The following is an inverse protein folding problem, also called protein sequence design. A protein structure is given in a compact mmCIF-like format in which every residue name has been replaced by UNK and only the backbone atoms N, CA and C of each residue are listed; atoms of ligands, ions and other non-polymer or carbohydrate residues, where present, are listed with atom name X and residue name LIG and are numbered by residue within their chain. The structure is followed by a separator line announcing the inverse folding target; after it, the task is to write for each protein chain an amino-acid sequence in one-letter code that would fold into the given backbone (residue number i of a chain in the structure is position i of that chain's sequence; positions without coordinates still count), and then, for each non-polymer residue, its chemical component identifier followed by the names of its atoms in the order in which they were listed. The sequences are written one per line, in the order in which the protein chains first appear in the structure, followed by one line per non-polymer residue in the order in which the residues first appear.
data_IF_815975416188
#
_entry.id   IF_815975416188
#
_cell.length_a   1.000
_cell.length_b   1.000
_cell.length_c   1.000
_cell.angle_alpha   90.00
_cell.angle_beta   90.00
_cell.angle_gamma   90.00
#
_symmetry.space_group_name_H-M   'P 1'
#
loop_
_entity.id
_entity.type
_entity.pdbx_description
1 polymer ?
#
# COMPACT_ATOMS: atom_id res chain seq x y z
N UNK A 1 -10.36 -11.91 -16.43
CA UNK A 1 -9.01 -12.32 -15.91
C UNK A 1 -8.25 -10.98 -15.44
N UNK A 2 -8.47 -10.76 -13.96
CA UNK A 2 -7.78 -9.72 -13.82
C UNK A 2 -6.45 -9.81 -14.36
N UNK A 3 -5.81 -8.73 -14.67
CA UNK A 3 -4.36 -8.48 -14.95
C UNK A 3 -3.44 -8.68 -13.69
N UNK A 4 -2.24 -9.25 -13.25
CA UNK A 4 -1.66 -9.57 -12.54
C UNK A 4 -0.59 -8.31 -11.95
N UNK A 5 -1.30 -7.28 -11.10
CA UNK A 5 -0.99 -6.40 -10.39
C UNK A 5 0.95 -6.37 -10.18
N UNK A 6 1.68 -5.42 -11.38
CA UNK A 6 3.16 -6.31 -10.58
C UNK A 6 3.76 -5.11 -10.08
N UNK A 7 4.22 -5.14 -9.01
CA UNK A 7 4.59 -4.63 -7.67
C UNK A 7 5.92 -4.46 -7.17
N UNK A 8 6.59 -4.24 -7.06
CA UNK A 8 8.42 -3.75 -6.57
C UNK A 8 8.52 -3.29 -5.07
N UNK A 9 7.97 -4.07 -4.35
CA UNK A 9 8.39 -3.09 -2.76
C UNK A 9 9.35 -3.31 -2.29
N UNK A 10 9.69 -1.60 -1.88
CA UNK A 10 10.90 -1.05 -1.77
C UNK A 10 11.60 -0.78 -0.66
N UNK A 11 10.25 -0.30 0.43
CA UNK A 11 10.35 -0.54 2.36
C UNK A 11 9.10 -0.68 2.65
N UNK A 12 9.00 -1.16 4.06
CA UNK A 12 7.90 -1.79 4.97
C UNK A 12 8.44 -0.99 5.97
N UNK A 13 7.40 -0.25 6.75
CA UNK A 13 7.48 -0.03 8.00
C UNK A 13 6.36 -0.01 9.04
N UNK A 14 6.46 -0.18 10.32
CA UNK A 14 5.21 -0.19 10.65
C UNK A 14 4.63 0.74 11.97
N UNK A 15 4.04 1.47 11.85
CA UNK A 15 3.04 2.36 12.08
C UNK A 15 1.92 2.93 13.19
N UNK A 16 2.12 3.77 14.03
CA UNK A 16 0.51 3.91 15.04
C UNK A 16 0.22 5.48 14.64
N UNK A 17 -1.36 5.24 14.48
CA UNK A 17 -2.05 6.26 15.20
C UNK A 17 -1.89 6.88 16.30
N UNK A 18 -1.13 7.23 16.59
CA UNK A 18 -0.85 8.16 18.30
C UNK A 18 0.01 7.17 18.59
N UNK A 19 -0.21 7.26 20.27
CA UNK A 19 0.44 6.15 21.08
C UNK A 19 0.15 5.03 21.07
N UNK A 20 -1.09 4.94 21.52
CA UNK A 20 -2.22 3.64 21.57
C UNK A 20 -3.24 3.47 20.55
N UNK A 21 -2.86 4.13 19.55
CA UNK A 21 -3.48 3.91 18.34
C UNK A 21 -3.12 2.48 17.24
N UNK A 22 -4.66 2.41 16.32
CA UNK A 22 -4.68 1.20 15.68
C UNK A 22 -3.34 0.95 15.05
N UNK A 23 -2.75 0.12 14.96
CA UNK A 23 -1.17 -0.43 13.83
C UNK A 23 -1.94 0.03 12.20
N UNK A 24 -0.70 0.46 11.92
CA UNK A 24 -0.38 -0.25 10.32
C UNK A 24 0.88 -0.11 9.70
N UNK A 25 0.78 -0.46 8.24
CA UNK A 25 1.99 -0.52 7.54
C UNK A 25 2.12 0.36 6.81
N UNK A 26 3.45 0.98 6.66
CA UNK A 26 3.77 2.09 5.78
C UNK A 26 5.00 1.30 4.52
N UNK A 27 4.18 0.99 3.41
CA UNK A 27 4.62 -0.12 2.28
C UNK A 27 5.40 1.36 0.90
N UNK A 28 6.72 1.54 0.54
CA UNK A 28 6.72 2.39 -0.53
C UNK A 28 7.26 1.28 -1.74
N UNK A 29 6.53 1.40 -2.95
CA UNK A 29 6.04 0.31 -4.18
C UNK A 29 6.54 1.20 -5.13
N UNK A 30 7.29 -0.22 -6.43
CA UNK A 30 7.25 0.73 -7.61
C UNK A 30 5.71 0.00 -8.03
N UNK A 31 4.57 0.98 -9.08
CA UNK A 31 3.72 -0.19 -9.81
C UNK A 31 3.92 0.01 -10.90
N UNK A 32 4.46 -1.19 -12.10
CA UNK A 32 3.91 -1.07 -13.37
C UNK A 32 2.55 -1.17 -14.16
N UNK A 33 1.99 -0.15 -14.75
CA UNK A 33 0.91 -0.24 -15.06
C UNK A 33 0.73 -0.89 -16.58
N UNK A 34 1.95 -0.85 -17.38
CA UNK A 34 2.19 -1.71 -18.38
C UNK A 34 2.62 -0.28 -19.20
N UNK A 35 2.21 0.75 -18.91
CA UNK A 35 2.58 1.93 -19.57
C UNK A 35 3.69 2.59 -19.21
N UNK A 36 3.97 2.71 -17.87
CA UNK A 36 4.75 3.63 -16.84
C UNK A 36 4.79 2.60 -15.30
N UNK A 37 6.00 3.55 -15.10
CA UNK A 37 6.69 2.66 -13.71
C UNK A 37 6.14 4.13 -12.75
N UNK A 38 5.03 4.00 -12.14
CA UNK A 38 4.67 4.28 -11.08
C UNK A 38 5.55 4.14 -9.41
N UNK A 39 5.98 5.60 -8.83
CA UNK A 39 6.18 5.35 -7.23
C UNK A 39 5.03 6.22 -6.30
N UNK A 40 4.68 4.53 -5.78
CA UNK A 40 3.55 4.36 -4.88
C UNK A 40 3.91 4.36 -3.23
N UNK A 41 2.85 4.68 -3.13
CA UNK A 41 2.97 4.59 -0.82
C UNK A 41 1.50 3.68 -0.85
N UNK A 42 1.46 2.42 -0.05
CA UNK A 42 0.42 1.86 0.56
C UNK A 42 0.06 1.74 1.78
N UNK A 43 -0.64 2.14 2.69
CA UNK A 43 -1.08 2.24 3.88
C UNK A 43 -1.92 1.07 4.30
N UNK A 44 -1.34 -0.25 4.59
CA UNK A 44 -2.23 -1.25 5.36
C UNK A 44 -2.34 -1.26 6.70
N UNK A 45 -3.96 -1.45 6.86
CA UNK A 45 -4.07 -1.67 8.24
C UNK A 45 -4.45 -2.86 8.50
N UNK A 46 -3.53 -4.01 9.55
CA UNK A 46 -3.67 -5.15 9.80
C UNK A 46 -5.09 -6.24 9.68
N UNK A 47 -5.05 -7.23 9.44
CA UNK A 47 -6.57 -7.78 9.03
C UNK A 47 -6.78 -8.21 11.01
N UNK A 48 -8.46 -7.96 11.16
CA UNK A 48 -9.29 -8.64 11.85
C UNK A 48 -9.82 -9.81 11.85
N UNK A 49 -9.36 -10.18 10.25
CA UNK A 49 -10.12 -11.22 9.94
C UNK A 49 -9.15 -11.87 8.96
N UNK A 50 -9.60 -12.87 8.29
CA UNK A 50 -8.64 -13.87 7.47
C UNK A 50 -8.73 -13.09 5.85
N UNK A 51 -9.17 -11.78 5.45
CA UNK A 51 -9.25 -12.09 4.03
C UNK A 51 -8.29 -10.73 3.53
N UNK A 52 -7.76 -10.55 2.75
CA UNK A 52 -6.79 -9.65 2.44
C UNK A 52 -7.73 -8.13 2.72
N UNK A 53 -7.43 -6.93 3.24
CA UNK A 53 -7.22 -6.19 3.86
C UNK A 53 -8.36 -4.61 3.03
N UNK A 54 -9.22 -5.05 3.32
CA UNK A 54 -10.30 -4.15 2.36
C UNK A 54 -9.79 -2.31 2.90
N UNK A 55 -8.92 -2.62 4.08
CA UNK A 55 -8.12 -1.37 4.70
C UNK A 55 -6.92 -0.92 3.80
N UNK A 56 -6.86 -0.73 3.06
CA UNK A 56 -5.84 -0.38 2.12
C UNK A 56 -5.94 0.60 1.51
N UNK A 57 -5.16 1.96 1.88
CA UNK A 57 -5.13 3.05 1.07
C UNK A 57 -3.50 3.05 0.00
N UNK A 58 -4.41 3.52 -0.63
CA UNK A 58 -2.91 3.49 -2.21
C UNK A 58 -2.65 5.08 -2.72
N UNK A 59 -1.68 5.55 -2.74
CA UNK A 59 -1.41 6.94 -3.30
C UNK A 59 -0.02 6.77 -3.73
N UNK A 60 -0.07 7.44 -5.26
CA UNK A 60 1.21 8.07 -5.92
C UNK A 60 2.13 9.06 -5.58
N UNK A 61 3.35 9.02 -5.19
CA UNK A 61 4.07 9.67 -4.20
C UNK A 61 4.33 11.04 -5.09
N UNK A 62 4.27 11.30 -6.22
CA UNK A 62 4.74 12.51 -6.76
C UNK A 62 3.61 13.28 -6.94
N UNK A 63 2.31 12.91 -7.34
CA UNK A 63 1.03 13.01 -6.66
C UNK A 63 0.77 13.62 -5.07
N UNK A 64 1.50 12.63 -4.35
CA UNK A 64 1.19 13.48 -3.00
C UNK A 64 2.31 14.54 -2.50
N UNK A 65 3.19 14.71 -3.20
CA UNK A 65 4.69 15.37 -3.06
C UNK A 65 4.06 16.70 -3.99
N UNK A 66 3.03 16.75 -5.06
CA UNK A 66 2.49 17.45 -5.47
C UNK A 66 1.26 18.47 -4.74
N UNK A 67 0.52 17.92 -3.56
CA UNK A 67 -0.09 17.74 -2.69
C UNK A 67 -1.51 18.08 -3.40
N UNK A 68 -1.65 16.73 -3.85
CA UNK A 68 -2.82 16.02 -4.67
C UNK A 68 -3.61 15.65 -4.02
N UNK A 69 -4.37 15.58 -3.11
CA UNK A 69 -5.37 14.74 -2.45
C UNK A 69 -6.76 14.26 -2.67
N UNK A 70 -6.90 14.83 -4.07
CA UNK A 70 -8.48 14.70 -4.33
C UNK A 70 -8.81 12.92 -4.41
N UNK A 71 -10.05 12.95 -4.21
CA UNK A 71 -11.24 11.82 -4.50
C UNK A 71 -11.37 11.73 -5.63
N UNK A 72 -11.17 10.62 -6.29
CA UNK A 72 -12.03 10.30 -7.60
C UNK A 72 -11.65 11.52 -8.96
N UNK A 73 -10.59 12.51 -8.59
CA UNK A 73 -10.10 13.10 -9.48
C UNK A 73 -8.44 13.55 -9.16
N UNK A 74 -7.87 12.20 -8.32
CA UNK A 74 -6.33 12.69 -8.53
C UNK A 74 -5.99 11.48 -7.53
N UNK A 75 -5.11 11.33 -6.34
CA UNK A 75 -4.47 11.02 -5.93
C UNK A 75 -5.48 9.51 -4.56
N UNK A 76 -6.34 9.30 -5.21
CA UNK A 76 -6.93 8.24 -4.59
C UNK A 76 -7.31 6.44 -5.38
N UNK A 77 -5.97 6.05 -5.30
CA UNK A 77 -6.09 4.78 -6.26
C UNK A 77 -6.76 3.97 -5.49
N UNK A 78 -7.35 2.74 -6.39
CA UNK A 78 -8.11 1.60 -5.73
C UNK A 78 -7.47 0.68 -5.22
N UNK A 79 -7.29 0.91 -3.67
CA UNK A 79 -6.13 -0.33 -2.90
C UNK A 79 -6.59 -1.96 -3.31
N UNK A 80 -7.92 -2.14 -3.12
CA UNK A 80 -7.82 -3.57 -3.58
C UNK A 80 -7.21 -4.33 -4.66
N UNK A 81 -6.65 -3.16 -5.53
CA UNK A 81 -6.04 -4.16 -6.49
C UNK A 81 -4.32 -4.15 -5.83
N UNK A 82 -4.38 -3.76 -5.05
CA UNK A 82 -2.67 -4.05 -4.07
C UNK A 82 -2.14 -4.89 -3.33
N UNK A 83 -3.58 -4.71 -2.64
CA UNK A 83 -3.63 -5.43 -1.13
C UNK A 83 -3.23 -7.00 -1.25
N UNK A 84 -3.59 -7.77 -2.17
CA UNK A 84 -2.86 -9.08 -2.36
C UNK A 84 -1.26 -9.25 -2.08
N UNK A 85 -0.61 -8.67 -2.93
CA UNK A 85 0.71 -8.16 -3.13
C UNK A 85 1.24 -7.56 -1.89
N UNK A 86 0.40 -6.60 -1.41
CA UNK A 86 1.42 -5.43 0.36
C UNK A 86 0.98 -6.71 1.42
N UNK A 87 0.28 -7.22 1.23
CA UNK A 87 0.05 -8.49 2.41
C UNK A 87 0.95 -9.23 2.65
N UNK A 88 1.37 -9.94 1.47
CA UNK A 88 2.42 -11.04 1.24
C UNK A 88 3.72 -10.24 1.85
N UNK A 89 3.83 -9.11 1.26
CA UNK A 89 5.23 -8.73 1.51
C UNK A 89 5.49 -8.21 3.07
N UNK A 90 4.36 -7.59 3.38
CA UNK A 90 4.46 -7.41 5.00
C UNK A 90 4.59 -8.41 6.09
N UNK A 91 3.66 -9.93 5.84
CA UNK A 91 4.51 -11.25 6.41
C UNK A 91 5.11 -11.64 6.37
N UNK A 92 5.84 -11.45 4.91
CA UNK A 92 7.89 -11.89 4.91
C UNK A 92 8.14 -10.81 5.80
N UNK A 93 8.41 -9.08 5.41
CA UNK A 93 8.61 -8.36 6.41
C UNK A 93 8.43 -8.50 7.96
N UNK A 94 8.06 -9.29 8.34
CA UNK A 94 6.90 -9.54 10.12
C UNK A 94 7.89 -10.75 10.41
N UNK A 95 8.21 -11.49 9.49
CA UNK A 95 8.80 -13.29 9.68
C UNK A 95 10.74 -12.58 9.69
N UNK A 96 11.13 -11.62 9.19
CA UNK A 96 12.75 -11.41 8.96
C UNK A 96 12.99 -10.25 10.07
N UNK A 97 11.64 -9.72 10.61
CA UNK A 97 12.24 -8.91 11.69
C UNK A 97 12.22 -9.06 13.42
N UNK A 98 11.68 -10.60 13.33
CA UNK A 98 11.62 -11.39 14.30
C UNK A 98 12.69 -12.36 14.19
#
# INVERSE_FOLDING_TARGET
MMAKTDIKVTAIDYHRNGICGEGFYVALFDWNDGLHTRPMLGVVFPERDERPSRRTAVFDRDLLAAGNIAFAGGNSWRGDQFAGPLHRAIQKYEKEAR
#
